data_IF_129094275626
#
_entry.id   IF_129094275626
#
_cell.length_a   1.000
_cell.length_b   1.000
_cell.length_c   1.000
_cell.angle_alpha   90.00
_cell.angle_beta   90.00
_cell.angle_gamma   90.00
#
_symmetry.space_group_name_H-M   'P 1'
#
loop_
_entity.id
_entity.type
_entity.pdbx_description
1 polymer ?
#
# COMPACT_ATOMS: atom_id res chain seq x y z
N UNK A 1 41.32 37.90 53.49
CA UNK A 1 41.51 37.40 51.87
C UNK A 1 40.39 36.14 51.85
N UNK A 2 39.32 36.58 51.19
CA UNK A 2 38.14 35.67 51.11
C UNK A 2 38.08 35.26 49.32
N UNK A 3 38.69 34.46 48.75
CA UNK A 3 38.50 34.31 47.15
C UNK A 3 37.31 33.74 47.11
N UNK A 4 36.27 34.90 45.74
CA UNK A 4 34.91 34.37 45.49
C UNK A 4 35.17 33.36 44.47
N UNK A 5 34.96 32.40 44.23
CA UNK A 5 34.40 31.15 43.23
C UNK A 5 33.29 31.39 42.12
N UNK A 6 34.05 31.81 41.01
CA UNK A 6 33.32 31.85 40.05
C UNK A 6 32.61 30.77 39.27
N UNK A 7 31.55 30.14 40.01
CA UNK A 7 30.65 29.52 38.98
C UNK A 7 30.86 29.56 37.39
N UNK A 8 31.41 28.84 36.73
CA UNK A 8 30.83 28.95 35.31
C UNK A 8 29.03 28.22 34.87
N UNK A 9 28.81 29.19 34.30
CA UNK A 9 27.25 29.01 33.98
C UNK A 9 27.62 28.08 32.62
N UNK A 10 27.62 26.53 32.86
CA UNK A 10 27.34 25.68 31.36
C UNK A 10 26.64 26.28 30.33
N UNK A 11 26.61 26.41 29.39
CA UNK A 11 26.24 26.88 27.88
C UNK A 11 24.95 25.04 27.71
N UNK A 12 23.73 25.99 27.40
CA UNK A 12 22.76 24.94 26.87
C UNK A 12 23.07 24.70 25.58
N UNK A 13 23.78 24.83 24.62
CA UNK A 13 24.32 24.34 23.26
C UNK A 13 25.13 22.77 23.38
N UNK A 14 25.69 22.21 24.94
CA UNK A 14 26.51 21.51 24.93
C UNK A 14 25.52 20.61 25.10
N UNK A 15 24.11 20.38 25.69
CA UNK A 15 22.94 19.44 25.60
C UNK A 15 22.21 19.53 24.06
N UNK A 16 22.17 20.20 23.24
CA UNK A 16 21.74 19.93 22.21
C UNK A 16 22.66 19.26 21.23
N UNK A 17 23.88 19.51 21.41
CA UNK A 17 25.24 19.21 20.92
C UNK A 17 25.69 17.25 21.47
N UNK A 18 25.05 16.74 22.61
CA UNK A 18 25.32 16.08 23.26
C UNK A 18 23.66 15.32 22.60
N UNK A 19 22.56 15.28 22.66
CA UNK A 19 21.56 15.17 22.15
C UNK A 19 21.50 14.96 20.61
N UNK A 20 22.01 15.78 19.75
CA UNK A 20 22.55 15.58 18.35
C UNK A 20 23.67 14.03 18.19
N UNK A 21 24.77 14.33 19.22
CA UNK A 21 25.72 13.54 18.99
C UNK A 21 25.20 11.74 19.63
N UNK A 22 24.55 11.99 20.46
CA UNK A 22 23.42 10.53 21.05
C UNK A 22 23.05 10.10 19.98
N UNK A 23 21.73 11.15 18.84
CA UNK A 23 21.32 10.56 18.07
C UNK A 23 21.86 10.22 16.91
N UNK A 24 23.01 10.95 16.18
CA UNK A 24 24.02 10.52 15.40
C UNK A 24 24.58 9.15 15.35
N UNK A 25 25.30 8.74 17.16
CA UNK A 25 25.93 7.50 17.54
C UNK A 25 24.37 6.91 17.16
N UNK A 26 23.33 6.80 17.66
CA UNK A 26 21.83 5.93 17.57
C UNK A 26 21.97 5.21 16.15
N UNK A 27 22.19 6.42 15.19
CA UNK A 27 21.75 6.25 13.78
C UNK A 27 22.55 5.95 13.05
N UNK A 28 23.89 5.34 13.19
CA UNK A 28 25.05 4.55 13.00
C UNK A 28 25.27 3.30 13.32
N UNK A 29 24.17 3.17 14.42
CA UNK A 29 24.14 1.85 14.84
C UNK A 29 23.10 1.42 13.82
N UNK A 30 22.22 1.59 13.22
CA UNK A 30 21.32 1.40 11.81
C UNK A 30 21.95 1.19 10.60
N UNK A 31 23.01 1.87 10.24
CA UNK A 31 23.60 1.65 9.21
C UNK A 31 24.43 0.33 8.62
N UNK A 32 24.18 -0.36 9.80
CA UNK A 32 24.28 -2.61 9.52
C UNK A 32 23.19 -2.71 8.77
N UNK A 33 22.01 -2.48 9.57
CA UNK A 33 20.86 -2.95 8.63
C UNK A 33 20.48 -2.39 7.54
N UNK A 34 21.06 -1.48 6.94
CA UNK A 34 20.87 -0.42 5.86
C UNK A 34 21.60 -1.92 4.50
N UNK A 35 22.46 -2.23 5.29
CA UNK A 35 23.22 -3.16 4.37
C UNK A 35 22.66 -3.94 3.97
N UNK A 36 21.88 -4.51 4.82
CA UNK A 36 21.02 -5.99 4.42
C UNK A 36 20.21 -5.95 3.04
N UNK A 37 20.55 -5.40 2.20
CA UNK A 37 19.66 -5.04 1.21
C UNK A 37 18.24 -5.16 1.47
N UNK A 38 17.10 -5.82 0.83
CA UNK A 38 15.53 -5.86 0.85
C UNK A 38 15.17 -6.24 2.54
N UNK A 39 15.65 -6.89 3.26
CA UNK A 39 15.29 -7.43 4.79
C UNK A 39 15.45 -6.72 5.59
N UNK A 40 16.86 -5.38 5.47
CA UNK A 40 17.13 -4.29 6.53
C UNK A 40 16.10 -3.35 6.40
N UNK A 41 15.77 -3.13 5.16
CA UNK A 41 14.65 -1.84 5.11
C UNK A 41 13.32 -2.46 5.84
N UNK A 42 13.29 -3.54 5.79
CA UNK A 42 11.95 -4.13 7.07
C UNK A 42 12.37 -3.88 8.60
N UNK A 43 13.49 -4.96 8.44
CA UNK A 43 13.98 -4.36 9.87
C UNK A 43 13.84 -3.16 10.76
N UNK A 44 14.37 -2.34 9.93
CA UNK A 44 14.48 -1.05 9.93
C UNK A 44 13.27 0.16 10.23
N UNK A 45 12.37 -0.14 9.71
CA UNK A 45 11.01 0.18 9.63
C UNK A 45 10.44 -0.24 10.27
N UNK A 46 10.39 -1.84 10.96
CA UNK A 46 9.94 -2.47 12.27
C UNK A 46 10.39 -1.58 13.42
N UNK A 47 11.41 -1.43 13.41
CA UNK A 47 12.35 -0.53 15.16
C UNK A 47 12.12 0.51 15.07
N UNK A 48 11.76 1.35 13.87
CA UNK A 48 11.16 2.64 13.83
C UNK A 48 9.57 2.55 14.41
N UNK A 49 9.04 1.32 13.72
CA UNK A 49 7.82 1.78 14.17
C UNK A 49 7.39 1.15 16.20
N UNK A 50 8.22 0.55 16.27
CA UNK A 50 8.17 0.21 17.86
C UNK A 50 8.69 0.93 18.48
N UNK A 51 10.04 1.66 18.44
CA UNK A 51 10.29 3.26 18.61
C UNK A 51 9.15 4.23 18.82
N UNK A 52 8.00 4.21 17.57
CA UNK A 52 7.50 5.05 17.84
C UNK A 52 5.81 5.00 19.17
N UNK A 53 5.64 3.41 18.54
CA UNK A 53 4.29 3.36 19.84
C UNK A 53 4.99 3.24 21.20
N UNK A 54 6.31 3.09 20.81
CA UNK A 54 7.01 2.87 22.58
C UNK A 54 7.42 4.43 23.32
N UNK A 55 6.87 5.43 22.29
CA UNK A 55 6.05 7.00 23.08
C UNK A 55 5.17 6.86 23.30
N UNK A 56 4.08 6.22 22.91
CA UNK A 56 3.29 6.15 23.74
C UNK A 56 2.83 5.11 24.72
N UNK A 57 3.00 3.47 24.42
CA UNK A 57 3.10 2.60 25.34
C UNK A 57 4.20 2.15 25.92
N UNK A 58 3.88 1.27 26.98
CA UNK A 58 4.98 0.65 27.42
C UNK A 58 5.65 0.21 26.49
N UNK A 59 7.02 0.21 26.22
CA UNK A 59 7.93 -0.65 25.77
C UNK A 59 7.67 -2.22 25.60
N UNK A 60 7.41 -2.93 26.45
CA UNK A 60 7.37 -4.78 26.04
C UNK A 60 5.55 -4.56 25.41
N UNK A 61 4.62 -3.82 25.49
CA UNK A 61 3.79 -3.98 24.75
C UNK A 61 3.94 -3.26 23.52
N UNK A 62 4.60 -2.47 22.73
CA UNK A 62 4.91 -2.04 21.78
C UNK A 62 5.81 -2.82 20.82
N UNK A 63 6.58 -3.73 21.44
CA UNK A 63 7.34 -4.68 20.85
C UNK A 63 6.07 -5.85 20.75
N UNK A 64 5.44 -6.40 21.76
CA UNK A 64 4.64 -7.35 21.38
C UNK A 64 3.26 -6.73 20.30
N UNK A 65 2.93 -6.00 20.43
CA UNK A 65 1.91 -5.19 19.39
C UNK A 65 2.43 -5.15 17.82
N UNK A 66 3.70 -4.78 17.35
CA UNK A 66 4.63 -5.15 16.11
C UNK A 66 4.99 -6.60 15.75
N UNK A 67 4.79 -7.41 16.81
CA UNK A 67 4.78 -8.78 16.17
C UNK A 67 3.68 -9.32 15.91
N UNK A 68 2.80 -8.86 16.51
CA UNK A 68 1.11 -9.37 16.24
C UNK A 68 0.67 -8.67 14.43
N UNK A 69 0.67 -7.64 14.65
CA UNK A 69 0.91 -6.63 13.08
C UNK A 69 1.90 -7.57 12.28
N UNK A 70 3.47 -8.06 12.32
CA UNK A 70 4.32 -9.15 11.78
C UNK A 70 3.42 -10.31 11.46
N UNK A 71 2.64 -11.08 12.54
CA UNK A 71 2.24 -12.12 12.26
C UNK A 71 1.28 -12.09 11.43
N UNK A 72 0.21 -11.19 11.66
CA UNK A 72 -0.62 -10.96 10.64
C UNK A 72 -0.03 -10.58 9.11
N UNK A 73 0.71 -9.84 8.82
CA UNK A 73 1.51 -9.65 7.50
C UNK A 73 1.96 -10.85 6.97
N UNK A 74 2.83 -12.10 8.01
CA UNK A 74 3.37 -12.84 7.66
C UNK A 74 1.98 -13.93 6.86
N UNK A 75 1.01 -13.70 7.28
CA UNK A 75 -0.55 -14.79 6.91
C UNK A 75 -0.38 -14.15 5.47
N UNK A 76 -0.38 -12.75 4.97
CA UNK A 76 -0.57 -12.43 3.57
C UNK A 76 0.59 -12.85 3.02
N UNK A 77 1.77 -13.16 3.14
CA UNK A 77 3.49 -13.83 2.71
C UNK A 77 2.72 -15.07 2.58
N UNK A 78 2.67 -15.73 3.26
CA UNK A 78 2.36 -17.40 3.43
C UNK A 78 1.24 -17.54 2.15
N UNK A 79 0.12 -16.89 2.35
CA UNK A 79 -1.16 -17.20 1.04
C UNK A 79 -0.75 -16.82 -0.03
N UNK A 80 -0.02 -15.64 -0.03
CA UNK A 80 0.84 -15.37 -1.53
C UNK A 80 1.61 -16.42 -2.11
N UNK A 81 2.63 -16.46 -1.37
CA UNK A 81 3.07 -17.85 -1.71
C UNK A 81 2.72 -19.24 -1.77
N UNK A 82 1.55 -19.44 -1.34
CA UNK A 82 1.25 -20.77 -1.84
C UNK A 82 0.32 -20.61 -2.96
N UNK A 83 0.07 -19.35 -3.48
CA UNK A 83 -0.81 -19.10 -4.69
C UNK A 83 0.28 -18.55 -5.95
N UNK A 84 1.59 -18.85 -5.56
CA UNK A 84 2.79 -18.91 -6.50
C UNK A 84 2.99 -17.07 -6.84
N UNK A 85 2.32 -16.53 -5.98
CA UNK A 85 2.87 -14.76 -5.83
C UNK A 85 3.93 -14.09 -5.51
N UNK A 86 5.06 -13.48 -6.37
CA UNK A 86 6.29 -13.16 -5.57
C UNK A 86 5.70 -12.20 -4.68
N UNK A 87 6.57 -12.20 -3.03
CA UNK A 87 6.66 -11.51 -2.90
C UNK A 87 8.03 -10.29 -2.18
N UNK A 88 7.85 -9.18 -2.38
CA UNK A 88 9.05 -7.96 -2.49
C UNK A 88 9.23 -7.73 -0.71
N UNK A 89 8.85 -8.06 0.13
CA UNK A 89 9.20 -7.50 1.36
C UNK A 89 8.02 -7.07 2.18
N UNK A 90 7.80 -7.08 3.66
CA UNK A 90 7.21 -6.18 4.64
C UNK A 90 7.65 -4.53 4.47
N UNK A 91 6.39 -3.83 4.49
CA UNK A 91 7.33 -2.44 5.00
C UNK A 91 6.10 -2.23 6.12
N UNK A 92 6.42 -1.19 7.53
CA UNK A 92 6.00 -0.62 8.56
C UNK A 92 5.92 0.41 8.50
N UNK A 93 4.95 1.26 8.84
CA UNK A 93 4.46 2.66 8.98
C UNK A 93 4.18 2.87 10.30
N UNK A 94 4.46 3.61 10.99
CA UNK A 94 4.28 4.04 12.45
C UNK A 94 2.81 4.73 12.05
N UNK A 95 2.02 4.18 13.49
CA UNK A 95 0.60 3.96 13.55
C UNK A 95 -0.47 4.01 12.44
N UNK A 96 0.16 3.37 11.42
CA UNK A 96 -0.89 3.12 10.70
C UNK A 96 -0.83 1.45 10.48
N UNK A 97 0.03 0.68 10.62
CA UNK A 97 0.45 -0.98 10.05
C UNK A 97 1.16 -1.13 9.29
N UNK A 98 1.39 -2.07 8.46
CA UNK A 98 2.38 -2.85 7.43
C UNK A 98 1.13 -2.93 6.32
N UNK A 99 2.64 -2.79 5.16
CA UNK A 99 1.95 -3.07 3.71
C UNK A 99 2.89 -4.53 3.14
N UNK A 100 2.66 -5.44 2.91
CA UNK A 100 3.22 -6.45 2.21
C UNK A 100 2.97 -6.01 1.15
N UNK A 101 4.42 -5.55 0.10
CA UNK A 101 4.69 -5.64 -1.49
C UNK A 101 4.78 -6.48 -2.15
N UNK A 102 4.04 -6.76 -2.98
CA UNK A 102 3.89 -8.52 -3.94
C UNK A 102 4.70 -7.08 -5.72
N UNK A 103 5.00 -7.84 -6.27
CA UNK A 103 5.63 -7.92 -7.37
C UNK A 103 4.65 -7.95 -8.62
N UNK A 104 3.30 -8.68 -8.51
CA UNK A 104 2.51 -9.02 -9.59
C UNK A 104 1.09 -9.09 -8.45
N UNK A 105 0.00 -8.51 -8.90
CA UNK A 105 -1.25 -8.35 -8.42
C UNK A 105 -1.86 -9.52 -8.85
N UNK A 106 -2.81 -9.97 -7.74
CA UNK A 106 -3.99 -11.13 -8.07
C UNK A 106 -4.30 -10.88 -9.15
N UNK A 107 -4.86 -12.02 -10.16
CA UNK A 107 -5.96 -11.61 -11.53
C UNK A 107 -6.81 -12.49 -11.48
N UNK A 108 -7.62 -12.58 -9.76
CA UNK A 108 -8.95 -13.08 -9.95
C UNK A 108 -9.13 -12.84 -8.50
N UNK A 109 -10.72 -12.42 -8.06
CA UNK A 109 -11.15 -12.37 -6.53
C UNK A 109 -11.00 -13.29 -5.92
N UNK A 110 -10.76 -14.75 -6.37
CA UNK A 110 -10.88 -15.87 -5.29
C UNK A 110 -9.40 -15.37 -4.49
N UNK A 111 -8.38 -15.71 -5.61
CA UNK A 111 -7.34 -15.54 -5.14
C UNK A 111 -6.96 -14.31 -4.40
N UNK A 112 -7.51 -13.22 -4.88
CA UNK A 112 -7.24 -11.45 -3.34
C UNK A 112 -7.63 -12.37 -2.52
N UNK A 113 -9.01 -12.27 -2.23
CA UNK A 113 -9.73 -12.81 -1.34
C UNK A 113 -8.89 -13.86 -0.25
N UNK A 114 -8.33 -15.22 -0.88
CA UNK A 114 -7.20 -16.12 -0.32
C UNK A 114 -5.74 -15.32 0.60
N UNK A 115 -5.66 -14.23 -0.12
CA UNK A 115 -4.25 -13.42 0.32
C UNK A 115 -5.09 -12.59 1.30
N UNK A 116 -6.16 -11.87 0.89
CA UNK A 116 -6.25 -11.03 1.90
C UNK A 116 -7.22 -11.90 3.41
N UNK A 117 -7.43 -13.08 3.34
CA UNK A 117 -7.67 -13.97 4.52
C UNK A 117 -6.35 -14.54 5.23
N UNK A 118 -5.45 -14.44 4.56
CA UNK A 118 -4.43 -15.16 5.17
C UNK A 118 -3.86 -14.47 6.47
N UNK A 119 -4.15 -12.67 6.08
CA UNK A 119 -3.81 -12.32 7.38
C UNK A 119 -4.69 -12.42 8.17
N UNK A 120 -5.36 -12.28 8.27
CA UNK A 120 -6.56 -12.29 9.83
C UNK A 120 -6.37 -13.88 10.12
N UNK A 121 -6.36 -14.79 9.31
CA UNK A 121 -5.91 -16.44 9.87
C UNK A 121 -4.91 -16.48 10.53
N UNK A 122 -4.04 -16.01 10.36
CA UNK A 122 -2.54 -16.63 11.00
C UNK A 122 -2.73 -15.28 12.15
N UNK A 123 -2.78 -14.28 11.97
CA UNK A 123 -2.73 -13.22 12.78
C UNK A 123 -3.70 -13.54 13.98
N UNK A 124 -4.89 -14.44 14.06
CA UNK A 124 -5.73 -14.96 14.77
C UNK A 124 -5.34 -15.55 15.80
N UNK A 125 -4.11 -16.85 14.67
CA UNK A 125 -3.48 -17.55 15.52
C UNK A 125 -2.44 -17.30 16.16
N UNK A 126 -1.73 -16.15 15.90
CA UNK A 126 -0.85 -15.47 16.69
C UNK A 126 -1.27 -14.78 17.97
N UNK A 127 -2.66 -14.48 17.95
CA UNK A 127 -3.33 -13.60 19.19
C UNK A 127 -3.95 -14.76 20.04
N UNK A 128 -4.08 -16.05 19.35
CA UNK A 128 -4.84 -17.24 20.17
C UNK A 128 -3.19 -17.42 21.02
N UNK A 129 -2.12 -17.92 20.43
CA UNK A 129 -1.06 -18.10 21.15
C UNK A 129 -0.58 -17.11 22.12
N UNK A 130 -0.63 -15.91 22.24
CA UNK A 130 -0.70 -15.11 23.18
C UNK A 130 -1.57 -15.26 23.78
N UNK A 131 -3.25 -15.28 23.65
CA UNK A 131 -4.03 -15.43 25.05
C UNK A 131 -3.45 -16.85 25.56
N UNK A 132 -3.20 -17.95 25.13
CA UNK A 132 -2.97 -18.86 25.57
C UNK A 132 -1.60 -18.92 27.12
N UNK A 133 -0.42 -18.38 26.32
CA UNK A 133 0.49 -17.48 26.89
C UNK A 133 0.17 -16.69 28.03
N UNK A 134 -0.86 -15.94 27.91
CA UNK A 134 -1.77 -14.86 29.10
C UNK A 134 -2.33 -16.06 30.12
N UNK A 135 -2.90 -16.58 29.77
CA UNK A 135 -3.55 -17.93 30.75
C UNK A 135 -2.16 -18.65 31.78
N UNK A 136 -1.09 -19.01 31.24
CA UNK A 136 -0.26 -20.11 31.80
C UNK A 136 0.51 -19.02 32.36
N UNK A 137 0.61 -17.38 32.65
CA UNK A 137 1.45 -16.88 33.34
C UNK A 137 0.96 -15.80 34.24
N UNK A 138 -0.52 -15.62 33.86
CA UNK A 138 -1.50 -14.73 34.25
C UNK A 138 -0.61 -13.33 34.34
N UNK A 139 -0.15 -13.05 33.13
CA UNK A 139 0.54 -11.65 33.08
C UNK A 139 -0.57 -10.55 32.53
N UNK A 140 -0.83 -9.40 33.08
CA UNK A 140 -1.97 -8.58 32.17
C UNK A 140 -1.51 -8.34 30.67
N UNK A 141 -0.16 -8.09 30.94
CA UNK A 141 0.05 -7.47 29.47
C UNK A 141 0.04 -8.07 28.07
N UNK A 142 -0.02 -9.34 28.75
CA UNK A 142 -0.18 -10.79 27.81
C UNK A 142 -2.01 -10.57 27.22
N UNK A 143 -2.71 -10.58 28.21
CA UNK A 143 -4.27 -10.18 27.88
C UNK A 143 -4.25 -8.58 27.19
N UNK A 144 -3.27 -8.14 27.60
CA UNK A 144 -3.86 -6.52 26.59
C UNK A 144 -3.37 -6.74 25.10
N UNK A 145 -1.84 -7.46 25.13
CA UNK A 145 -1.86 -7.86 23.74
C UNK A 145 -2.70 -8.58 22.90
N UNK A 146 -3.20 -10.13 23.79
CA UNK A 146 -4.10 -11.01 23.06
C UNK A 146 -5.48 -10.08 22.44
N UNK A 147 -5.81 -9.31 23.57
CA UNK A 147 -7.17 -8.62 23.10
C UNK A 147 -7.27 -7.85 22.23
N UNK A 148 -5.81 -6.70 21.99
CA UNK A 148 -5.69 -5.84 21.03
C UNK A 148 -5.15 -6.45 19.54
N UNK A 149 -4.28 -8.17 19.66
CA UNK A 149 -4.38 -8.65 18.43
C UNK A 149 -5.68 -9.25 17.78
N UNK A 150 -6.90 -10.05 19.18
CA UNK A 150 -8.27 -10.32 18.16
C UNK A 150 -8.96 -8.85 17.72
N UNK A 151 -8.95 -8.12 18.47
CA UNK A 151 -9.41 -6.93 17.81
C UNK A 151 -8.76 -5.87 16.96
N UNK A 152 -7.58 -5.40 16.50
CA UNK A 152 -6.58 -5.70 15.06
C UNK A 152 -7.24 -7.04 13.54
N UNK A 153 -7.87 -8.08 14.43
CA UNK A 153 -8.01 -8.68 13.53
C UNK A 153 -9.37 -9.07 12.42
N UNK A 154 -9.98 -8.33 13.86
CA UNK A 154 -11.50 -8.06 13.74
C UNK A 154 -11.89 -7.00 12.91
N UNK A 155 -11.03 -5.68 13.35
CA UNK A 155 -11.30 -4.53 12.35
C UNK A 155 -10.47 -4.71 10.73
N UNK A 156 -9.77 -5.80 10.84
CA UNK A 156 -9.11 -5.83 9.16
C UNK A 156 -10.17 -6.99 8.79
N UNK A 157 -11.01 -7.21 9.42
CA UNK A 157 -12.39 -8.44 8.80
C UNK A 157 -13.47 -7.45 8.59
N UNK A 158 -13.55 -6.45 8.36
CA UNK A 158 -14.49 -5.18 8.27
C UNK A 158 -14.94 -4.76 6.86
N UNK A 159 -15.80 -5.46 6.38
CA UNK A 159 -16.05 -5.13 4.86
C UNK A 159 -15.89 -3.33 3.62
N UNK A 160 -14.51 -2.98 4.51
CA UNK A 160 -14.00 -1.90 4.07
C UNK A 160 -12.84 -1.54 3.59
N UNK A 161 -12.35 -1.21 2.17
CA UNK A 161 -11.34 -0.87 1.67
C UNK A 161 -10.65 0.45 2.04
N UNK A 162 -9.40 -0.10 2.82
CA UNK A 162 -8.56 -0.86 2.39
C UNK A 162 -7.95 -2.35 2.91
N UNK A 163 -8.78 -2.59 4.13
CA UNK A 163 -8.88 -3.51 5.01
C UNK A 163 -8.88 -4.74 4.29
N UNK A 164 -8.58 -5.57 4.45
CA UNK A 164 -8.27 -6.95 4.29
C UNK A 164 -9.99 -7.40 3.81
N UNK A 165 -10.71 -7.71 4.94
CA UNK A 165 -12.57 -7.89 4.41
C UNK A 165 -13.04 -6.92 3.81
N UNK A 166 -12.76 -6.06 2.83
CA UNK A 166 -12.86 -5.20 1.87
C UNK A 166 -12.53 -6.07 0.39
N UNK A 167 -11.66 -6.81 0.82
CA UNK A 167 -10.87 -7.69 -0.54
C UNK A 167 -11.42 -9.09 -0.16
N UNK A 168 -11.90 -9.41 0.99
CA UNK A 168 -12.42 -10.74 0.86
C UNK A 168 -14.01 -10.76 0.60
N UNK A 169 -14.63 -9.84 0.61
CA UNK A 169 -16.08 -9.67 0.45
C UNK A 169 -16.01 -9.67 -1.37
N UNK A 170 -15.44 -9.40 -1.75
CA UNK A 170 -15.32 -9.52 -3.46
C UNK A 170 -15.39 -10.97 -3.89
N UNK A 171 -15.01 -11.72 -3.25
CA UNK A 171 -15.48 -13.08 -3.27
C UNK A 171 -16.60 -13.58 -2.88
N UNK A 172 -17.00 -13.00 -1.79
CA UNK A 172 -18.13 -13.36 -1.25
C UNK A 172 -19.51 -12.60 -1.70
N UNK A 173 -19.35 -11.66 -1.62
CA UNK A 173 -20.16 -10.88 -2.46
C UNK A 173 -20.40 -8.83 -2.40
N UNK A 174 -20.13 -8.62 -3.48
CA UNK A 174 -19.75 -7.03 -3.22
C UNK A 174 -21.10 -6.08 -2.61
N UNK A 175 -22.00 -6.62 -2.45
CA UNK A 175 -23.08 -6.02 -1.53
C UNK A 175 -22.86 -5.83 0.33
N UNK A 176 -21.80 -6.69 0.35
CA UNK A 176 -21.34 -6.23 1.66
C UNK A 176 -19.93 -4.80 1.65
N UNK A 177 -19.92 -4.72 0.76
CA UNK A 177 -19.58 -3.13 1.01
C UNK A 177 -20.19 -2.03 1.27
N UNK A 178 -21.71 -2.23 0.91
CA UNK A 178 -22.92 -1.64 1.64
C UNK A 178 -23.29 -1.72 3.04
N UNK A 179 -22.90 -2.54 3.07
CA UNK A 179 -22.83 -3.30 4.96
C UNK A 179 -21.60 -2.40 5.29
N UNK A 180 -20.26 -2.31 4.76
CA UNK A 180 -19.33 -1.86 5.65
C UNK A 180 -19.13 -0.40 5.48
N UNK A 181 -19.69 0.46 4.22
CA UNK A 181 -20.25 1.65 4.55
C UNK A 181 -21.13 2.06 5.51
N UNK A 182 -22.31 1.11 5.58
CA UNK A 182 -23.55 1.79 7.07
C UNK A 182 -22.61 1.10 8.39
N UNK A 183 -22.10 0.34 8.28
CA UNK A 183 -21.36 -0.69 9.80
C UNK A 183 -20.16 0.52 9.93
N UNK A 184 -19.17 1.43 8.98
CA UNK A 184 -18.36 1.73 9.17
C UNK A 184 -18.84 3.51 10.05
N UNK A 185 -20.09 3.98 9.47
CA UNK A 185 -20.71 4.68 10.37
C UNK A 185 -20.85 4.69 11.74
N UNK A 186 -21.50 3.33 11.66
CA UNK A 186 -22.10 3.00 13.45
C UNK A 186 -20.79 3.27 14.14
N UNK A 187 -19.79 2.47 13.74
CA UNK A 187 -18.62 2.33 14.49
C UNK A 187 -17.91 3.79 14.52
N UNK A 188 -17.90 4.55 13.53
CA UNK A 188 -17.44 6.05 14.02
C UNK A 188 -18.31 6.81 14.77
N UNK A 189 -19.43 6.02 15.27
CA UNK A 189 -20.66 6.67 16.04
C UNK A 189 -20.23 6.06 17.03
N UNK A 190 -19.22 5.08 17.10
CA UNK A 190 -19.10 4.96 19.19
C UNK A 190 -17.88 5.07 19.14
N UNK A 191 -17.01 4.81 18.60
CA UNK A 191 -15.40 5.33 18.44
C UNK A 191 -15.33 6.37 17.75
N UNK A 192 -15.31 7.65 17.98
CA UNK A 192 -15.08 8.85 17.06
C UNK A 192 -13.41 8.97 17.06
N UNK A 193 -12.94 8.42 16.24
CA UNK A 193 -11.40 8.31 15.51
C UNK A 193 -11.07 8.89 14.64
N UNK A 194 -10.10 10.30 14.26
CA UNK A 194 -9.99 10.72 13.16
C UNK A 194 -9.54 9.95 12.20
N UNK A 195 -8.59 8.98 12.41
CA UNK A 195 -7.98 7.69 11.39
C UNK A 195 -9.47 7.00 10.83
N UNK A 196 -10.35 6.35 11.36
CA UNK A 196 -11.28 5.80 10.91
C UNK A 196 -12.26 6.70 10.08
N UNK A 197 -12.14 8.12 10.73
CA UNK A 197 -13.34 8.79 9.58
C UNK A 197 -12.46 8.97 8.38
N UNK A 198 -11.12 9.28 8.34
CA UNK A 198 -10.27 9.41 7.25
C UNK A 198 -10.34 8.09 6.49
N UNK A 199 -10.56 7.11 6.82
CA UNK A 199 -10.73 5.24 6.04
C UNK A 199 -11.81 5.13 5.74
N UNK A 200 -12.83 5.86 6.07
CA UNK A 200 -14.29 6.03 5.66
C UNK A 200 -14.54 6.61 4.39
N UNK A 201 -14.04 7.54 4.94
CA UNK A 201 -14.25 9.09 3.57
C UNK A 201 -13.55 8.43 2.39
N UNK A 202 -12.32 7.74 2.77
CA UNK A 202 -11.92 7.18 1.25
C UNK A 202 -12.73 6.26 0.96
N UNK A 203 -12.92 5.32 1.72
CA UNK A 203 -13.74 4.09 1.44
C UNK A 203 -15.31 4.67 0.45
N UNK A 204 -15.88 5.82 1.15
CA UNK A 204 -16.79 6.39 0.39
C UNK A 204 -16.62 6.59 -0.88
N UNK A 205 -15.71 7.33 -1.35
CA UNK A 205 -15.06 8.20 -2.04
C UNK A 205 -14.98 7.16 -3.42
N UNK A 206 -14.27 6.01 -3.33
CA UNK A 206 -14.05 4.59 -3.67
C UNK A 206 -15.37 4.49 -4.27
N UNK A 207 -16.16 3.83 -3.53
CA UNK A 207 -17.49 3.22 -3.92
C UNK A 207 -18.16 4.39 -4.53
N UNK A 208 -18.37 6.25 -4.78
CA UNK A 208 -19.08 6.66 -5.52
C UNK A 208 -18.26 6.78 -6.51
N UNK A 209 -16.78 6.72 -7.04
CA UNK A 209 -16.31 6.28 -8.41
C UNK A 209 -16.81 5.49 -8.92
N UNK A 210 -16.50 3.72 -8.13
CA UNK A 210 -17.18 2.59 -8.82
C UNK A 210 -18.26 2.55 -9.47
N UNK A 211 -19.42 2.66 -8.32
CA UNK A 211 -20.60 2.84 -9.02
C UNK A 211 -21.40 3.74 -9.45
N UNK A 212 -21.20 5.06 -8.97
CA UNK A 212 -21.53 6.13 -9.58
C UNK A 212 -20.91 6.89 -10.80
N UNK A 213 -19.86 7.75 -10.34
CA UNK A 213 -18.85 8.36 -11.63
C UNK A 213 -18.46 7.11 -12.88
N UNK A 214 -18.13 6.18 -12.77
CA UNK A 214 -17.45 5.45 -13.83
C UNK A 214 -17.92 4.05 -13.86
N UNK A 215 -19.48 3.97 -13.64
CA UNK A 215 -20.28 3.17 -14.20
C UNK A 215 -20.33 2.40 -15.64
N UNK A 216 -20.22 3.11 -16.66
CA UNK A 216 -20.25 2.87 -17.51
C UNK A 216 -19.12 3.55 -18.29
N UNK A 217 -17.85 3.72 -17.77
CA UNK A 217 -16.70 3.93 -18.13
C UNK A 217 -15.45 4.07 -17.44
N UNK A 218 -14.61 3.54 -17.72
CA UNK A 218 -13.33 3.20 -17.77
C UNK A 218 -13.11 4.64 -16.69
N UNK A 219 -11.71 4.13 -15.90
CA UNK A 219 -11.00 6.04 -15.36
C UNK A 219 -10.27 6.06 -16.19
N UNK A 220 -10.39 7.39 -16.65
CA UNK A 220 -9.08 7.84 -17.75
C UNK A 220 -7.78 8.48 -16.72
N UNK A 221 -6.99 8.46 -17.57
CA UNK A 221 -5.72 8.05 -17.41
C UNK A 221 -4.84 8.75 -18.42
N UNK A 222 -3.90 9.74 -18.26
CA UNK A 222 -3.00 10.15 -19.59
C UNK A 222 -1.55 10.12 -18.58
N UNK A 223 -0.72 9.39 -19.38
CA UNK A 223 0.67 9.59 -19.53
C UNK A 223 1.21 10.11 -20.44
N UNK A 224 2.04 11.30 -20.49
CA UNK A 224 3.05 12.18 -20.89
C UNK A 224 4.21 11.35 -21.06
N UNK A 225 5.20 11.46 -22.15
CA UNK A 225 6.41 11.13 -22.49
C UNK A 225 7.16 12.17 -23.29
N UNK A 226 8.02 12.47 -22.68
CA UNK A 226 8.78 13.71 -23.72
C UNK A 226 9.90 12.38 -24.53
N UNK A 227 9.71 12.53 -25.59
CA UNK A 227 10.94 11.70 -27.09
C UNK A 227 11.86 12.74 -27.40
N UNK A 228 13.05 12.45 -27.92
CA UNK A 228 13.60 13.11 -28.11
C UNK A 228 14.22 13.17 -29.57
N UNK A 229 14.50 13.30 -30.60
CA UNK A 229 14.45 13.35 -32.06
C UNK A 229 15.47 14.74 -32.62
N UNK A 230 16.34 14.04 -32.68
CA UNK A 230 17.15 14.84 -33.95
C UNK A 230 16.96 15.31 -35.08
N UNK A 231 16.62 16.66 -35.27
CA UNK A 231 15.85 16.93 -36.06
C UNK A 231 16.70 17.26 -37.64
N UNK A 232 18.20 17.75 -37.08
CA UNK A 232 19.17 18.29 -38.03
C UNK A 232 19.22 17.13 -39.74
N UNK A 233 19.13 15.78 -39.29
CA UNK A 233 19.05 14.89 -40.53
C UNK A 233 17.96 14.79 -41.36
N UNK A 234 16.72 15.13 -40.34
CA UNK A 234 15.65 15.16 -41.31
C UNK A 234 15.45 16.50 -42.08
N UNK A 235 15.96 17.49 -41.59
CA UNK A 235 16.08 18.74 -42.53
C UNK A 235 16.96 18.90 -43.55
N UNK A 236 17.84 18.90 -43.16
CA UNK A 236 18.81 17.87 -44.46
C UNK A 236 18.09 17.00 -45.54
N UNK A 237 17.49 16.33 -45.14
CA UNK A 237 16.90 15.11 -46.18
C UNK A 237 15.68 16.40 -46.88
N UNK A 238 15.11 17.23 -46.34
CA UNK A 238 14.15 18.00 -46.95
C UNK A 238 12.81 18.07 -46.06
N UNK A 239 12.63 17.50 -44.90
CA UNK A 239 11.74 17.43 -44.29
C UNK A 239 11.21 18.53 -43.55
N UNK A 240 9.75 18.75 -43.76
CA UNK A 240 9.12 19.96 -42.90
C UNK A 240 8.95 19.82 -41.67
N UNK A 241 10.13 21.05 -40.66
CA UNK A 241 9.89 20.18 -38.81
C UNK A 241 8.46 21.08 -38.09
N UNK A 242 7.54 20.73 -37.62
CA UNK A 242 6.48 21.39 -37.08
C UNK A 242 6.91 22.19 -35.95
N UNK A 243 6.01 23.16 -35.75
CA UNK A 243 6.38 24.28 -35.24
C UNK A 243 5.98 23.82 -33.48
N UNK A 244 5.69 24.64 -32.13
CA UNK A 244 6.06 24.29 -30.66
C UNK A 244 4.01 23.70 -30.62
N UNK A 245 3.66 23.60 -31.45
CA UNK A 245 2.02 24.49 -30.91
C UNK A 245 1.48 23.32 -31.58
N UNK A 246 2.41 22.36 -32.17
CA UNK A 246 1.44 21.54 -33.45
C UNK A 246 1.52 19.91 -32.59
N UNK A 247 -0.30 19.72 -32.83
CA UNK A 247 -1.07 18.85 -32.33
C UNK A 247 -1.29 17.98 -33.37
N UNK A 248 -0.84 16.57 -32.87
CA UNK A 248 -1.04 15.35 -34.13
C UNK A 248 -1.35 13.96 -33.37
N UNK A 249 -2.12 13.28 -33.66
CA UNK A 249 -2.52 12.07 -33.21
C UNK A 249 -1.36 11.08 -33.64
N UNK A 250 -0.75 10.43 -33.45
CA UNK A 250 0.14 9.12 -33.62
C UNK A 250 -0.38 8.02 -33.90
N UNK A 251 0.46 7.37 -34.43
CA UNK A 251 0.06 5.87 -34.81
C UNK A 251 0.63 4.60 -33.71
N UNK A 252 0.30 3.88 -33.15
CA UNK A 252 0.82 3.24 -31.61
C UNK A 252 0.26 1.25 -31.97
N UNK A 253 1.26 1.00 -31.62
CA UNK A 253 1.21 -0.46 -31.24
C UNK A 253 1.31 -1.01 -29.77
N UNK A 254 0.38 -1.78 -28.99
CA UNK A 254 0.55 -2.28 -28.12
C UNK A 254 1.16 -3.42 -27.72
N UNK A 255 1.51 -4.01 -26.59
CA UNK A 255 1.91 -5.23 -26.36
C UNK A 255 2.23 -5.61 -24.96
N UNK A 256 2.10 -7.05 -24.39
CA UNK A 256 1.49 -7.17 -23.28
C UNK A 256 2.87 -8.34 -22.97
N UNK A 257 3.25 -8.10 -22.05
CA UNK A 257 4.36 -8.87 -21.50
C UNK A 257 3.70 -10.02 -20.35
N UNK A 258 3.88 -11.13 -20.72
CA UNK A 258 3.24 -12.01 -19.96
C UNK A 258 3.20 -13.10 -18.93
N UNK A 259 4.67 -12.45 -18.91
CA UNK A 259 5.45 -12.92 -17.35
C UNK A 259 4.73 -11.74 -16.56
N UNK A 260 4.80 -10.74 -16.58
CA UNK A 260 5.09 -9.02 -15.56
C UNK A 260 3.61 -8.66 -15.26
N UNK A 261 3.08 -9.04 -16.80
CA UNK A 261 1.35 -8.34 -17.39
C UNK A 261 1.48 -6.82 -17.68
N UNK A 262 2.79 -6.40 -18.22
CA UNK A 262 3.23 -4.92 -17.92
C UNK A 262 2.84 -4.60 -19.30
N UNK A 263 1.92 -3.91 -19.79
CA UNK A 263 1.28 -2.74 -20.89
C UNK A 263 2.26 -2.01 -21.31
N UNK A 264 3.19 -2.15 -22.60
CA UNK A 264 3.64 -0.59 -22.98
C UNK A 264 3.07 -0.99 -24.38
N UNK A 265 3.20 0.30 -25.12
CA UNK A 265 2.81 1.39 -25.98
C UNK A 265 4.01 1.73 -26.89
N UNK A 266 4.30 1.80 -27.70
CA UNK A 266 5.27 1.42 -29.34
C UNK A 266 4.59 2.94 -29.71
N UNK A 267 5.07 3.94 -29.76
CA UNK A 267 4.28 4.87 -30.55
C UNK A 267 5.75 5.61 -31.46
N UNK A 268 5.17 5.67 -32.69
CA UNK A 268 5.62 5.64 -34.46
C UNK A 268 5.08 6.66 -35.03
N UNK A 269 6.00 8.14 -35.09
CA UNK A 269 6.03 8.91 -35.81
C UNK A 269 6.78 9.26 -37.27
N UNK A 270 6.21 7.74 -38.54
CA UNK A 270 7.16 8.06 -39.58
C UNK A 270 7.80 8.75 -39.80
N UNK A 271 7.37 10.53 -40.40
CA UNK A 271 7.89 11.35 -41.25
C UNK A 271 8.69 11.94 -40.17
N UNK A 272 9.03 11.96 -38.71
CA UNK A 272 10.00 12.25 -37.86
C UNK A 272 11.27 11.33 -37.64
N UNK A 273 10.82 9.71 -37.89
CA UNK A 273 11.70 8.51 -37.72
C UNK A 273 11.79 8.78 -36.10
N UNK A 274 10.16 9.07 -35.47
CA UNK A 274 10.07 8.40 -33.45
C UNK A 274 9.94 7.32 -33.57
N UNK A 275 10.85 7.06 -32.99
CA UNK A 275 10.01 5.58 -32.18
C UNK A 275 10.00 5.86 -30.52
N UNK A 276 9.32 6.06 -30.04
CA UNK A 276 9.13 6.04 -28.60
C UNK A 276 8.46 4.64 -27.95
N UNK A 277 8.67 4.19 -26.55
CA UNK A 277 8.65 3.12 -26.00
C UNK A 277 8.26 3.82 -24.59
N UNK A 278 6.87 3.24 -23.98
CA UNK A 278 6.12 4.01 -22.83
C UNK A 278 5.86 2.70 -22.48
N UNK A 279 6.23 2.04 -20.87
CA UNK A 279 5.16 1.37 -20.40
C UNK A 279 4.25 1.90 -19.20
N UNK A 280 2.87 1.50 -19.34
CA UNK A 280 1.64 2.23 -18.57
C UNK A 280 2.11 1.45 -17.62
N UNK A 281 2.08 2.64 -16.39
CA UNK A 281 2.01 2.18 -14.60
C UNK A 281 0.89 1.35 -14.16
N UNK A 282 -0.46 1.32 -15.34
CA UNK A 282 -1.62 0.37 -15.48
C UNK A 282 -2.19 0.17 -16.18
N UNK A 283 -2.47 -1.18 -16.45
CA UNK A 283 -2.92 -1.95 -17.84
C UNK A 283 -4.37 -0.91 -17.98
N UNK A 284 -4.24 -0.44 -19.52
CA UNK A 284 -5.67 -0.24 -19.74
C UNK A 284 -5.81 0.12 -21.16
N UNK A 285 -7.07 0.22 -21.91
CA UNK A 285 -7.11 0.42 -23.14
C UNK A 285 -7.27 1.95 -23.58
N UNK A 286 -5.96 1.82 -24.66
CA UNK A 286 -5.81 3.11 -25.44
C UNK A 286 -6.77 3.75 -26.19
N UNK A 287 -6.87 5.03 -25.91
CA UNK A 287 -8.15 5.72 -26.36
C UNK A 287 -7.68 6.32 -27.57
N UNK A 288 -6.36 7.40 -27.10
CA UNK A 288 -5.67 7.93 -28.23
C UNK A 288 -4.35 8.33 -27.94
N UNK A 289 -3.45 8.16 -28.95
CA UNK A 289 -1.86 8.78 -28.32
C UNK A 289 -1.51 10.28 -29.38
N UNK A 290 -1.64 10.85 -28.49
CA UNK A 290 -1.06 12.56 -29.59
C UNK A 290 0.12 13.19 -28.89
N UNK A 291 0.73 14.39 -30.01
CA UNK A 291 1.36 15.30 -29.48
C UNK A 291 0.60 16.62 -29.09
N UNK A 292 1.32 16.58 -27.66
CA UNK A 292 0.79 17.67 -27.14
C UNK A 292 1.56 19.23 -27.04
N UNK A 293 3.00 19.26 -27.62
CA UNK A 293 3.87 20.16 -27.73
C UNK A 293 5.11 19.25 -27.78
N UNK A 294 6.09 20.37 -29.00
CA UNK A 294 7.45 19.87 -29.33
C UNK A 294 7.63 21.17 -28.97
N UNK A 295 9.30 21.01 -27.91
CA UNK A 295 9.81 21.44 -27.58
C UNK A 295 11.38 21.78 -28.98
N UNK A 296 11.99 22.86 -29.44
CA UNK A 296 12.84 23.57 -29.94
C UNK A 296 13.80 23.28 -29.60
N UNK A 297 14.74 22.81 -29.33
CA UNK A 297 16.33 22.90 -28.64
C UNK A 297 17.61 22.64 -29.42
N UNK A 298 18.09 23.91 -29.32
CA UNK A 298 18.88 24.21 -30.31
C UNK A 298 20.31 24.04 -29.12
N UNK A 299 21.08 23.31 -29.64
CA UNK A 299 22.33 22.30 -29.62
C UNK A 299 23.72 22.63 -30.20
N UNK A 300 25.14 22.48 -29.98
CA UNK A 300 26.25 22.75 -30.49
C UNK A 300 26.74 21.66 -32.24
N UNK A 301 25.37 20.48 -31.78
CA UNK A 301 25.81 19.40 -32.96
C UNK A 301 24.33 19.58 -33.85
N UNK A 302 23.20 20.30 -33.61
CA UNK A 302 22.62 20.47 -34.40
C UNK A 302 20.91 20.77 -33.38
N UNK A 303 19.71 21.01 -34.01
CA UNK A 303 18.62 21.71 -33.90
C UNK A 303 18.01 19.68 -33.44
N UNK A 304 17.49 19.89 -32.07
CA UNK A 304 16.95 18.68 -31.55
C UNK A 304 15.33 18.82 -30.63
N UNK A 305 14.59 18.41 -31.44
CA UNK A 305 13.44 18.16 -30.86
C UNK A 305 13.03 17.40 -29.24
N UNK A 306 12.09 17.99 -28.67
CA UNK A 306 11.48 17.14 -28.02
C UNK A 306 10.05 17.17 -27.48
N UNK A 307 9.55 15.75 -28.41
CA UNK A 307 8.14 15.56 -28.73
C UNK A 307 7.52 15.25 -27.26
N UNK A 308 6.94 15.79 -26.63
CA UNK A 308 5.78 15.37 -25.68
C UNK A 308 4.66 14.77 -26.07
N UNK A 309 4.67 13.58 -25.82
CA UNK A 309 3.57 12.79 -26.18
C UNK A 309 2.38 11.47 -25.40
N UNK A 310 1.53 12.43 -25.24
CA UNK A 310 0.16 11.89 -24.14
C UNK A 310 -0.80 10.69 -24.81
N UNK A 311 -0.49 9.33 -24.00
CA UNK A 311 -1.08 8.35 -24.22
C UNK A 311 -2.37 8.74 -23.24
N UNK A 312 -3.70 8.47 -23.97
CA UNK A 312 -5.06 8.72 -22.95
C UNK A 312 -5.73 7.16 -23.23
N UNK A 313 -5.79 6.70 -21.91
CA UNK A 313 -5.89 6.00 -21.76
C UNK A 313 -7.31 5.27 -20.38
N UNK A 314 -7.87 4.56 -20.61
CA UNK A 314 -9.30 3.88 -19.62
C UNK A 314 -8.42 2.76 -18.79
N UNK A 315 -8.64 2.97 -17.45
CA UNK A 315 -7.95 1.47 -17.04
C UNK A 315 -9.00 0.48 -17.59
N UNK A 316 -8.40 -0.46 -17.76
CA UNK A 316 -8.70 -1.94 -18.18
C UNK A 316 -9.12 -2.47 -16.65
N UNK A 317 -10.80 -3.09 -16.52
CA UNK A 317 -10.82 -3.95 -15.60
C UNK A 317 -11.57 -5.48 -16.38
N UNK A 318 -10.84 -6.49 -15.66
CA UNK A 318 -11.30 -7.85 -16.43
C UNK A 318 -12.40 -7.93 -15.95
N UNK A 319 -13.60 -8.28 -16.82
CA UNK A 319 -15.16 -8.46 -16.04
C UNK A 319 -15.08 -10.30 -15.48
N UNK A 320 -14.18 -10.80 -16.11
CA UNK A 320 -14.32 -12.44 -15.10
C UNK A 320 -13.27 -12.49 -13.96
N UNK A 321 -12.96 -11.22 -13.48
CA UNK A 321 -12.01 -10.64 -12.31
C UNK A 321 -13.37 -11.00 -11.12
N UNK A 322 -14.21 -10.83 -10.98
CA UNK A 322 -15.61 -10.75 -10.45
C UNK A 322 -16.46 -12.37 -10.35
N UNK A 323 -15.92 -13.21 -11.62
CA UNK A 323 -16.59 -14.43 -11.78
C UNK A 323 -16.03 -15.05 -10.73
N UNK A 324 -16.84 -15.13 -9.62
CA UNK A 324 -16.17 -16.88 -8.53
C UNK A 324 -17.30 -17.70 -8.87
N UNK A 325 -16.90 -18.85 -8.94
CA UNK A 325 -17.78 -19.94 -8.38
C UNK A 325 -18.90 -19.94 -7.07
N UNK A 326 -19.68 -20.26 -7.51
CA UNK A 326 -20.75 -20.52 -6.22
C UNK A 326 -20.46 -21.57 -4.71
N UNK A 327 -19.45 -22.00 -5.17
CA UNK A 327 -18.68 -23.08 -4.43
C UNK A 327 -17.54 -21.99 -3.15
N UNK A 328 -17.03 -21.69 -4.12
CA UNK A 328 -16.23 -20.17 -3.62
C UNK A 328 -16.57 -19.63 -2.73
N UNK A 329 -17.72 -18.98 -3.21
CA UNK A 329 -18.57 -18.02 -2.26
C UNK A 329 -19.05 -18.21 -1.16
N UNK A 330 -19.60 -19.43 -1.03
CA UNK A 330 -19.81 -19.97 -0.14
C UNK A 330 -18.94 -20.78 0.96
N UNK A 331 -17.50 -21.01 0.64
CA UNK A 331 -16.48 -21.28 1.27
C UNK A 331 -15.81 -20.29 2.39
N UNK A 332 -15.76 -18.93 0.98
CA UNK A 332 -15.09 -17.85 1.81
C UNK A 332 -16.37 -17.39 2.73
N UNK A 333 -17.64 -17.08 2.18
CA UNK A 333 -18.84 -16.25 3.22
C UNK A 333 -18.68 -17.09 4.92
N UNK A 334 -18.94 -18.85 4.65
CA UNK A 334 -18.77 -19.22 6.15
C UNK A 334 -17.34 -18.98 6.49
N UNK A 335 -15.88 -19.21 6.14
CA UNK A 335 -14.89 -18.87 6.55
C UNK A 335 -14.56 -17.68 7.50
N UNK A 336 -15.26 -16.61 6.66
CA UNK A 336 -15.43 -15.35 7.22
C UNK A 336 -16.38 -15.19 8.36
N UNK A 337 -17.49 -15.49 8.44
CA UNK A 337 -18.05 -15.30 9.53
C UNK A 337 -18.08 -16.23 10.89
N UNK A 338 -17.28 -17.48 10.67
CA UNK A 338 -16.76 -18.06 11.10
C UNK A 338 -15.79 -17.26 12.13
N UNK A 339 -15.08 -16.74 11.39
CA UNK A 339 -13.73 -16.23 12.24
C UNK A 339 -14.36 -14.87 12.50
N UNK A 340 -15.07 -14.19 12.26
CA UNK A 340 -15.72 -13.35 13.13
C UNK A 340 -16.12 -12.94 13.84
N UNK A 341 -17.01 -14.16 14.28
CA UNK A 341 -17.22 -15.40 15.25
C UNK A 341 -16.84 -15.21 16.41
N UNK A 342 -15.62 -16.70 16.09
CA UNK A 342 -14.70 -16.38 16.54
C UNK A 342 -13.97 -15.03 17.79
N UNK A 343 -13.23 -14.07 16.95
CA UNK A 343 -13.06 -13.23 17.23
C UNK A 343 -13.41 -12.39 18.45
N UNK A 344 -15.20 -12.24 18.06
CA UNK A 344 -15.70 -11.52 18.70
C UNK A 344 -15.85 -12.43 20.28
N UNK A 345 -16.20 -13.69 20.11
CA UNK A 345 -15.51 -15.01 21.60
C UNK A 345 -14.71 -14.67 22.32
N UNK A 346 -13.58 -14.39 21.44
CA UNK A 346 -12.45 -14.11 22.06
C UNK A 346 -11.85 -12.97 22.97
N UNK A 347 -12.20 -11.85 22.23
CA UNK A 347 -12.60 -10.54 22.74
C UNK A 347 -13.13 -10.53 23.98
N UNK A 348 -14.51 -11.12 24.19
CA UNK A 348 -15.11 -11.32 25.30
C UNK A 348 -14.54 -12.45 26.17
N UNK A 349 -14.38 -13.33 25.81
CA UNK A 349 -12.94 -14.16 26.80
C UNK A 349 -11.91 -13.67 27.24
N UNK A 350 -10.96 -13.17 26.59
CA UNK A 350 -10.23 -12.42 26.79
C UNK A 350 -10.57 -10.84 28.00
N UNK A 351 -11.17 -10.20 27.62
CA UNK A 351 -11.80 -9.15 28.44
C UNK A 351 -12.40 -9.40 29.61
N UNK A 352 -12.77 -10.85 29.83
CA UNK A 352 -13.48 -11.41 31.33
C UNK A 352 -12.34 -12.12 31.88
N UNK A 353 -11.36 -12.30 30.97
CA UNK A 353 -9.97 -13.13 31.78
C UNK A 353 -9.38 -12.01 32.84
N UNK A 354 -9.07 -10.80 31.90
CA UNK A 354 -9.06 -9.65 32.48
C UNK A 354 -8.63 -8.88 33.58
N UNK A 355 -10.65 -9.30 34.03
CA UNK A 355 -11.32 -8.85 35.24
C UNK A 355 -11.58 -7.29 35.21
N UNK A 356 -11.93 -6.84 34.03
CA UNK A 356 -12.27 -5.08 33.45
C UNK A 356 -13.92 -5.58 34.08
N UNK A 357 -14.22 -5.55 35.20
CA UNK A 357 -15.58 -5.70 35.44
C UNK A 357 -16.45 -4.31 35.01
N UNK A 358 -17.51 -3.94 34.18
CA UNK A 358 -17.85 -3.01 33.81
C UNK A 358 -18.33 -2.01 34.85
#
# INVERSE_FOLDING_TARGET
MRQQSTGKKKNPLWLFGAAGAFVLAKAKALLPLLKLGKAGGAVLSMLVTVGAYAILFPFGFAVGFVLLILGHELGHVIAAKRKGLPVSGIFFIPFLGALTNMKRNPRDAVTEAYIAFGGPLVGSMCALAVFAAALVWNHPLLYSLAYVGFFLNLINMLPINPLDGGRIVVAVSRWMWVVGLVGGLVVIYFMPNIILIIIWLMFAWDMYKKFVKYRNHGQPRAVVMPIQVEAQPLIDQGYFIPGPEHKRQLDFTTYCDLEDGRQDVLIYWENMQLEGRLTLPEQGTIKRVHVIKIDHLQHENGLRLTVHCQVDYEKYEDDAYYDVPIASRWKFGISYALLAVFLVYMMHLTHKAVGISA
#
